data_IF_300888482576
#
_entry.id   IF_300888482576
#
_cell.length_a   1.000
_cell.length_b   1.000
_cell.length_c   1.000
_cell.angle_alpha   90.00
_cell.angle_beta   90.00
_cell.angle_gamma   90.00
#
_symmetry.space_group_name_H-M   'P 1'
#
loop_
_entity.id
_entity.type
_entity.pdbx_description
1 polymer ?
#
# COMPACT_ATOMS: atom_id res chain seq x y z
N UNK A 1 -15.48 -3.72 -15.97
CA UNK A 1 -15.31 -2.89 -15.08
C UNK A 1 -14.55 -2.09 -16.16
N UNK A 2 -14.15 -0.57 -15.50
CA UNK A 2 -14.04 0.57 -16.43
C UNK A 2 -12.16 0.25 -15.66
N UNK A 3 -11.46 0.25 -15.93
CA UNK A 3 -9.86 -0.05 -16.01
C UNK A 3 -9.32 0.87 -15.58
N UNK A 4 -9.79 2.35 -15.77
CA UNK A 4 -9.32 3.51 -15.56
C UNK A 4 -9.92 4.65 -14.52
N UNK A 5 -8.70 5.13 -13.55
CA UNK A 5 -9.55 6.14 -12.67
C UNK A 5 -10.08 5.24 -11.49
N UNK A 6 -9.54 3.85 -10.85
CA UNK A 6 -9.85 3.27 -9.73
C UNK A 6 -9.26 3.96 -8.29
N UNK A 7 -9.53 4.47 -7.83
CA UNK A 7 -8.95 5.41 -6.47
C UNK A 7 -9.25 4.29 -5.60
N UNK A 8 -8.03 3.95 -4.48
CA UNK A 8 -8.18 3.49 -3.28
C UNK A 8 -8.30 4.22 -1.84
N UNK A 9 -8.95 3.82 -1.16
CA UNK A 9 -8.81 4.64 0.37
C UNK A 9 -7.74 4.48 1.17
N UNK A 10 -7.14 4.80 1.40
CA UNK A 10 -5.73 4.55 2.00
C UNK A 10 -6.03 5.38 3.93
N UNK A 11 -6.02 4.61 5.06
CA UNK A 11 -5.89 5.31 6.30
C UNK A 11 -4.42 6.34 6.66
N UNK A 12 -4.57 7.27 7.14
CA UNK A 12 -3.04 7.44 7.23
C UNK A 12 -2.21 6.35 7.73
N UNK A 13 -2.50 5.55 8.47
CA UNK A 13 -1.81 4.59 9.19
C UNK A 13 -1.79 3.71 8.29
N UNK A 14 -1.67 3.49 6.99
CA UNK A 14 -2.02 2.56 6.12
C UNK A 14 -0.85 2.64 5.39
N UNK A 15 0.18 3.57 5.63
CA UNK A 15 1.48 4.32 4.84
C UNK A 15 2.58 3.92 6.24
N UNK A 16 3.40 2.57 5.60
CA UNK A 16 4.57 2.37 6.64
C UNK A 16 6.01 2.87 5.32
N UNK A 17 7.20 3.01 6.76
CA UNK A 17 8.11 3.55 5.75
C UNK A 17 9.16 2.76 6.63
N UNK A 18 9.89 1.92 5.50
CA UNK A 18 11.36 0.99 6.57
C UNK A 18 12.62 2.22 7.02
N UNK A 19 12.99 1.24 7.81
CA UNK A 19 14.26 2.55 8.23
C UNK A 19 15.23 2.45 7.20
N UNK A 20 15.48 2.05 6.12
CA UNK A 20 16.29 2.15 4.43
C UNK A 20 15.85 3.56 4.06
N UNK A 21 14.47 3.93 4.66
CA UNK A 21 13.91 5.38 3.64
C UNK A 21 13.40 4.64 2.45
N UNK A 22 13.42 3.89 2.02
CA UNK A 22 13.43 3.89 0.18
C UNK A 22 12.51 2.83 0.42
N UNK A 23 12.01 1.90 1.29
CA UNK A 23 11.08 0.89 1.34
C UNK A 23 9.99 1.54 1.69
N UNK A 24 8.68 1.28 1.25
CA UNK A 24 7.51 1.82 1.38
C UNK A 24 6.65 0.56 1.51
N UNK A 25 5.49 0.94 2.02
CA UNK A 25 4.16 0.10 2.43
C UNK A 25 3.01 0.44 2.28
N UNK A 26 2.42 0.21 1.24
CA UNK A 26 0.58 0.62 1.41
C UNK A 26 -0.05 0.07 1.22
N UNK A 27 -1.59 0.61 2.38
CA UNK A 27 -2.23 -0.66 2.29
C UNK A 27 -3.43 0.26 2.99
N UNK A 28 -4.63 -0.38 1.31
CA UNK A 28 -6.02 0.37 1.65
C UNK A 28 -6.88 -0.67 2.22
N UNK A 29 -8.18 0.26 2.88
CA UNK A 29 -9.11 -0.24 3.53
C UNK A 29 -10.02 -1.65 2.30
N UNK A 30 -9.35 -1.28 0.95
CA UNK A 30 -10.29 -2.01 0.25
C UNK A 30 -9.43 -3.70 0.18
N UNK A 31 -8.19 -3.83 0.60
CA UNK A 31 -7.59 -4.87 0.85
C UNK A 31 -6.53 -5.18 -0.13
N UNK A 32 -6.39 -3.75 -1.12
CA UNK A 32 -4.97 -3.41 -1.78
C UNK A 32 -4.21 -3.35 -0.98
N UNK A 33 -2.73 -3.99 -0.88
CA UNK A 33 -1.41 -3.66 -0.37
C UNK A 33 -0.27 -3.88 -1.37
N UNK A 34 0.28 -2.75 -1.61
CA UNK A 34 1.80 -2.30 -2.26
C UNK A 34 3.03 -2.20 -1.80
N UNK A 35 3.86 -2.59 -2.50
CA UNK A 35 5.23 -1.93 -1.65
C UNK A 35 5.75 -1.15 -2.97
N UNK A 36 6.71 -0.36 -2.52
CA UNK A 36 7.66 0.63 -3.20
C UNK A 36 9.27 0.10 -2.38
N UNK A 37 10.43 -0.21 -3.60
CA UNK A 37 11.85 -0.53 -2.99
C UNK A 37 12.51 0.78 -3.14
N UNK A 38 11.31 1.92 -3.80
CA UNK A 38 12.65 2.92 -4.51
C UNK A 38 11.71 4.29 -4.13
N UNK A 39 11.49 4.61 -3.04
CA UNK A 39 10.97 5.57 -2.17
C UNK A 39 9.71 6.27 -3.23
N UNK A 40 9.00 5.61 -3.65
CA UNK A 40 7.53 5.55 -4.31
C UNK A 40 7.51 5.49 -5.70
N UNK A 41 8.54 6.03 -6.53
CA UNK A 41 8.77 5.90 -7.53
C UNK A 41 8.06 4.70 -8.99
N UNK A 42 8.30 3.58 -7.96
CA UNK A 42 6.76 2.42 -8.71
C UNK A 42 6.79 1.58 -7.60
N UNK A 43 5.43 1.13 -7.72
CA UNK A 43 4.36 -0.05 -6.86
C UNK A 43 4.47 -1.33 -7.45
N UNK A 44 4.49 -2.11 -6.49
CA UNK A 44 4.46 -3.52 -6.44
C UNK A 44 3.27 -3.73 -5.78
N UNK A 45 2.31 -4.67 -6.70
CA UNK A 45 0.99 -5.05 -5.57
C UNK A 45 0.96 -6.25 -5.13
N UNK A 46 1.55 -6.26 -3.58
CA UNK A 46 1.30 -7.60 -2.65
C UNK A 46 -0.08 -8.33 -2.67
N UNK A 47 -1.13 -7.60 -2.92
CA UNK A 47 -2.06 -8.35 -2.62
C UNK A 47 -3.40 -7.30 -2.69
N UNK A 48 -4.43 -7.95 -3.00
CA UNK A 48 -5.69 -6.98 -3.54
C UNK A 48 -6.88 -7.30 -2.52
N UNK A 49 -6.62 -8.98 -2.20
CA UNK A 49 -8.21 -9.51 -1.69
C UNK A 49 -7.88 -9.55 0.23
N UNK A 50 -6.85 -8.73 0.37
CA UNK A 50 -6.84 -8.86 2.01
C UNK A 50 -8.45 -8.16 2.87
N UNK A 51 -8.69 -8.87 4.30
CA UNK A 51 -9.71 -8.14 4.52
C UNK A 51 -9.48 -6.34 4.78
N UNK A 52 -10.65 -5.51 5.38
CA UNK A 52 -9.71 -4.21 5.57
C UNK A 52 -8.77 -3.98 6.34
N UNK A 53 -7.75 -3.51 6.03
CA UNK A 53 -6.20 -3.29 6.54
C UNK A 53 -6.35 -1.76 7.01
N UNK A 54 -6.16 -1.98 8.64
CA UNK A 54 -6.44 -0.86 9.33
C UNK A 54 -4.96 -0.07 9.54
N UNK A 55 -4.19 -0.98 9.77
CA UNK A 55 -2.69 -0.34 10.32
C UNK A 55 -1.98 -1.15 9.45
N UNK A 56 -0.62 -1.02 8.79
CA UNK A 56 0.59 -1.19 7.94
C UNK A 56 1.67 -1.09 9.09
N UNK A 57 3.09 -2.00 9.12
CA UNK A 57 4.08 -1.40 9.84
C UNK A 57 5.05 -2.85 9.35
N UNK A 58 6.38 -2.80 9.21
CA UNK A 58 7.07 -3.40 8.78
C UNK A 58 8.07 -4.35 10.56
N UNK A 59 7.51 -5.26 10.56
CA UNK A 59 8.74 -6.32 11.55
C UNK A 59 10.08 -5.85 11.95
#
# INVERSE_FOLDING_TARGET
MPQQHCYDLVYRHGLAVADDGATLLMASTSGGVWMSDNAGDSWHTLSTTMPPVYAACFA
#
